data_IF_067545934591
#
_entry.id   IF_067545934591
#
_cell.length_a   1.000
_cell.length_b   1.000
_cell.length_c   1.000
_cell.angle_alpha   90.00
_cell.angle_beta   90.00
_cell.angle_gamma   90.00
#
_symmetry.space_group_name_H-M   'P 1'
#
loop_
_entity.id
_entity.type
_entity.pdbx_description
1 polymer ?
#
# COMPACT_ATOMS: atom_id res chain seq x y z
N UNK A 1 23.56 3.01 -2.56
CA UNK A 1 22.08 3.04 -2.72
C UNK A 1 21.78 2.92 -4.32
N UNK A 2 20.81 2.18 -4.67
CA UNK A 2 20.14 1.68 -6.09
C UNK A 2 19.21 1.87 -6.48
N UNK A 3 18.37 2.50 -7.47
CA UNK A 3 17.00 2.68 -7.66
C UNK A 3 16.62 1.86 -9.14
N UNK A 4 15.23 1.36 -9.04
CA UNK A 4 14.49 0.55 -9.83
C UNK A 4 13.05 1.42 -9.84
N UNK A 5 12.71 1.08 -10.60
CA UNK A 5 11.09 1.97 -11.85
C UNK A 5 10.85 0.97 -12.04
N UNK A 6 9.45 0.63 -11.95
CA UNK A 6 8.29 -0.18 -12.41
C UNK A 6 7.52 0.43 -12.65
N UNK A 7 6.87 1.09 -14.03
CA UNK A 7 5.88 1.31 -14.66
C UNK A 7 4.63 0.36 -14.61
N UNK A 8 3.51 1.29 -14.41
CA UNK A 8 1.97 0.14 -14.70
C UNK A 8 1.21 0.86 -14.74
N UNK A 9 -0.20 0.46 -15.44
CA UNK A 9 -1.24 1.14 -15.43
C UNK A 9 -1.85 0.28 -16.74
N UNK A 10 -2.75 1.13 -17.66
CA UNK A 10 -3.26 0.62 -19.16
C UNK A 10 -1.98 -0.19 -20.17
N UNK A 11 -1.97 -1.41 -20.29
CA UNK A 11 -1.35 -2.11 -21.42
C UNK A 11 -0.18 -2.80 -20.74
N UNK A 12 0.27 -2.42 -19.13
CA UNK A 12 1.45 -2.71 -18.50
C UNK A 12 2.37 -2.20 -18.64
N UNK A 13 2.38 -0.15 -18.55
CA UNK A 13 3.72 0.30 -18.70
C UNK A 13 2.80 2.13 -18.89
N UNK A 14 1.75 2.27 -19.55
CA UNK A 14 0.95 3.73 -20.09
C UNK A 14 -0.07 4.09 -18.46
N UNK A 15 0.53 4.81 -18.48
CA UNK A 15 -0.24 5.97 -17.14
C UNK A 15 0.45 5.85 -15.68
N UNK A 16 0.09 6.45 -15.07
CA UNK A 16 0.76 6.65 -13.45
C UNK A 16 0.61 6.16 -12.29
N UNK A 17 0.90 4.96 -12.42
CA UNK A 17 0.40 3.97 -11.70
C UNK A 17 2.04 2.96 -11.62
N UNK A 18 2.50 2.18 -10.90
CA UNK A 18 4.20 1.71 -10.34
C UNK A 18 4.61 1.67 -9.32
N UNK A 19 5.60 1.52 -9.34
CA UNK A 19 6.40 1.92 -8.14
C UNK A 19 8.41 1.93 -8.33
N UNK A 20 8.61 2.82 -7.52
CA UNK A 20 9.97 3.25 -7.32
C UNK A 20 10.57 2.41 -5.86
N UNK A 21 11.28 1.82 -6.32
CA UNK A 21 12.23 1.19 -5.36
C UNK A 21 13.25 1.33 -4.87
N UNK A 22 14.18 1.25 -3.80
CA UNK A 22 15.50 1.74 -3.52
C UNK A 22 15.91 0.62 -2.83
N UNK A 23 17.11 0.44 -3.06
CA UNK A 23 18.11 -0.56 -2.59
C UNK A 23 18.84 -0.05 -1.71
N UNK A 24 19.64 -0.46 -0.59
CA UNK A 24 20.62 0.32 -0.27
C UNK A 24 21.58 -0.76 1.07
N UNK A 25 22.26 -1.05 1.72
CA UNK A 25 22.82 -1.42 2.89
C UNK A 25 23.35 -0.69 3.66
N UNK A 26 22.69 -1.01 5.45
CA UNK A 26 23.23 -0.01 6.28
C UNK A 26 23.87 -1.24 7.00
N UNK A 27 25.80 -1.03 7.44
CA UNK A 27 26.59 -1.56 7.87
C UNK A 27 26.42 -3.26 6.99
N UNK A 28 26.26 -4.24 7.30
CA UNK A 28 26.10 -5.48 6.89
C UNK A 28 24.70 -6.08 6.35
N UNK A 29 23.72 -5.40 6.65
CA UNK A 29 22.06 -5.54 6.67
C UNK A 29 21.45 -4.62 5.50
N UNK A 30 21.15 -5.33 4.45
CA UNK A 30 20.21 -4.73 2.91
C UNK A 30 18.88 -4.42 3.25
N UNK A 31 18.71 -3.03 2.81
CA UNK A 31 17.33 -2.80 2.91
C UNK A 31 16.87 -2.23 1.74
N UNK A 32 15.34 -2.67 1.48
CA UNK A 32 14.66 -2.34 0.11
C UNK A 32 13.37 -1.57 1.01
N UNK A 33 12.74 -0.18 0.27
CA UNK A 33 12.09 0.62 -0.03
C UNK A 33 11.30 0.84 -0.81
N UNK A 34 10.00 0.22 -0.90
CA UNK A 34 9.39 -0.13 -2.28
C UNK A 34 7.88 1.12 -1.84
N UNK A 35 8.29 1.98 -2.49
CA UNK A 35 6.70 3.11 -2.94
C UNK A 35 6.13 2.93 -4.26
N UNK A 36 4.81 2.46 -3.49
CA UNK A 36 4.05 2.09 -4.84
C UNK A 36 2.36 3.14 -5.07
N UNK A 37 2.47 3.18 -5.80
CA UNK A 37 0.70 3.59 -6.70
C UNK A 37 0.36 2.56 -7.77
N UNK A 38 -0.67 1.39 -7.24
CA UNK A 38 -1.26 0.49 -7.53
C UNK A 38 -2.43 0.87 -7.82
N UNK A 39 -3.52 0.44 -9.27
CA UNK A 39 -4.44 0.53 -9.96
C UNK A 39 -5.45 0.87 -9.14
N UNK A 40 -6.18 1.77 -9.32
CA UNK A 40 -7.01 2.70 -8.72
C UNK A 40 -8.20 1.76 -9.30
N UNK A 41 -9.40 2.12 -8.51
CA UNK A 41 -10.82 1.54 -8.49
C UNK A 41 -11.70 0.66 -7.80
N UNK A 42 -13.00 0.59 -7.75
CA UNK A 42 -13.79 -0.15 -6.71
C UNK A 42 -14.77 -0.84 -7.50
N UNK A 43 -14.75 -1.00 -9.14
CA UNK A 43 -15.48 -2.20 -9.79
C UNK A 43 -14.98 -3.40 -9.27
N UNK A 44 -15.82 -4.52 -9.03
CA UNK A 44 -15.60 -5.50 -8.72
C UNK A 44 -14.38 -6.43 -9.87
N UNK A 45 -13.41 -6.98 -9.28
CA UNK A 45 -12.63 -7.65 -9.90
C UNK A 45 -11.24 -6.25 -10.10
N UNK A 46 -11.08 -5.03 -10.18
CA UNK A 46 -10.49 -4.17 -9.84
C UNK A 46 -9.37 -4.15 -8.75
N UNK A 47 -9.29 -5.07 -7.63
CA UNK A 47 -8.62 -6.02 -6.58
C UNK A 47 -7.29 -6.48 -7.78
N UNK A 48 -8.16 -7.33 -8.24
CA UNK A 48 -6.79 -8.46 -9.17
C UNK A 48 -6.15 -8.06 -10.34
N UNK A 49 -6.38 -6.51 -10.50
CA UNK A 49 -5.61 -5.89 -11.78
C UNK A 49 -4.11 -4.84 -10.10
N UNK A 50 -4.68 -4.97 -8.61
CA UNK A 50 -3.60 -4.31 -8.05
C UNK A 50 -2.58 -5.48 -7.57
N UNK A 51 -3.12 -7.05 -7.33
CA UNK A 51 -2.33 -8.52 -7.19
C UNK A 51 -1.74 -8.37 -8.43
N UNK A 52 -2.11 -8.09 -9.58
CA UNK A 52 -0.73 -7.91 -10.88
C UNK A 52 -0.12 -7.55 -10.91
N UNK A 53 -0.18 -6.02 -10.54
CA UNK A 53 0.78 -4.82 -10.07
C UNK A 53 1.80 -5.02 -9.58
N UNK A 54 1.24 -5.58 -8.28
CA UNK A 54 2.10 -5.96 -6.65
C UNK A 54 3.27 -7.36 -7.46
N UNK A 55 2.71 -8.27 -7.86
CA UNK A 55 3.10 -9.30 -8.77
C UNK A 55 4.39 -8.89 -9.93
N UNK A 56 3.95 -7.90 -11.08
CA UNK A 56 4.70 -7.27 -11.55
C UNK A 56 5.84 -6.33 -11.24
N UNK A 57 5.82 -5.39 -10.21
CA UNK A 57 6.65 -4.89 -9.60
C UNK A 57 7.56 -6.01 -9.16
N UNK A 58 7.38 -7.13 -8.22
CA UNK A 58 8.33 -7.72 -7.93
C UNK A 58 9.09 -8.88 -8.36
N UNK A 59 8.48 -8.59 -9.88
CA UNK A 59 8.88 -9.89 -11.13
C UNK A 59 9.86 -8.56 -11.74
N UNK A 60 9.68 -7.76 -12.21
CA UNK A 60 10.47 -6.15 -12.93
C UNK A 60 11.22 -5.36 -12.09
N UNK A 61 11.42 -5.49 -10.86
CA UNK A 61 11.97 -4.94 -10.32
C UNK A 61 13.36 -5.31 -9.99
N UNK A 62 14.81 -4.39 -10.71
CA UNK A 62 15.80 -5.06 -10.94
C UNK A 62 16.58 -3.95 -10.52
N UNK A 63 17.89 -4.58 -9.56
CA UNK A 63 19.01 -3.60 -9.33
C UNK A 63 20.39 -3.95 -9.73
N UNK A 64 20.97 -2.75 -10.30
CA UNK A 64 22.41 -3.17 -10.75
C UNK A 64 23.13 -4.25 -9.72
N UNK A 65 24.13 -5.01 -10.75
CA UNK A 65 24.85 -5.87 -9.47
C UNK A 65 26.74 -4.52 -9.04
N UNK A 66 26.91 -4.70 -8.13
CA UNK A 66 27.68 -3.64 -7.21
C UNK A 66 29.09 -4.92 -7.77
N UNK A 67 29.61 -4.64 -9.09
CA UNK A 67 31.26 -5.27 -9.13
C UNK A 67 32.30 -4.76 -8.75
N UNK A 68 32.27 -4.98 -6.94
CA UNK A 68 33.63 -4.56 -6.28
C UNK A 68 33.76 -5.41 -5.25
N UNK A 69 35.19 -6.34 -5.70
CA UNK A 69 35.80 -7.21 -5.09
C UNK A 69 35.11 -7.71 -3.20
N UNK A 70 34.29 -6.80 -2.68
CA UNK A 70 33.68 -7.01 -1.28
C UNK A 70 32.33 -7.20 -1.16
N UNK A 71 31.76 -6.94 -2.18
CA UNK A 71 30.28 -6.69 -2.31
C UNK A 71 29.68 -8.17 -3.16
N UNK A 72 30.02 -9.15 -3.19
CA UNK A 72 29.83 -10.07 -4.08
C UNK A 72 28.36 -10.32 -4.20
N UNK A 73 27.60 -10.06 -2.95
CA UNK A 73 26.16 -10.51 -2.46
C UNK A 73 25.50 -8.99 -2.14
N UNK A 74 25.45 -8.87 -2.99
CA UNK A 74 24.73 -7.06 -3.40
C UNK A 74 23.25 -7.62 -3.82
N UNK A 75 22.19 -7.16 -3.46
CA UNK A 75 20.85 -7.93 -3.79
C UNK A 75 20.11 -7.66 -5.16
N UNK A 76 20.49 -7.94 -6.09
CA UNK A 76 19.49 -7.86 -7.49
C UNK A 76 17.69 -7.69 -7.53
N UNK A 77 17.24 -8.56 -6.58
CA UNK A 77 15.93 -8.22 -6.36
C UNK A 77 15.33 -7.87 -5.54
N UNK A 78 13.74 -7.35 -5.27
CA UNK A 78 13.30 -7.17 -4.38
C UNK A 78 13.23 -7.99 -2.57
N UNK A 79 13.14 -9.05 -2.77
CA UNK A 79 12.97 -10.22 -1.66
C UNK A 79 14.52 -10.98 -1.62
N UNK A 80 15.39 -10.48 -2.18
CA UNK A 80 16.77 -10.64 -1.55
C UNK A 80 17.74 -10.21 -0.50
N UNK A 81 16.68 -9.20 -0.41
CA UNK A 81 16.86 -8.19 1.16
C UNK A 81 16.43 -8.78 1.97
N UNK A 82 17.38 -8.40 3.26
CA UNK A 82 17.06 -8.53 4.94
C UNK A 82 15.75 -8.10 5.23
N UNK A 83 15.77 -7.02 4.74
CA UNK A 83 14.76 -6.03 5.34
C UNK A 83 14.16 -5.24 4.26
N UNK A 84 12.81 -5.61 4.26
CA UNK A 84 12.07 -4.91 2.88
C UNK A 84 10.73 -3.89 3.46
N UNK A 85 10.59 -3.05 3.28
CA UNK A 85 9.27 -2.37 3.54
C UNK A 85 8.59 -1.64 2.37
N UNK A 86 7.47 -2.21 2.01
CA UNK A 86 6.63 -1.39 0.86
C UNK A 86 5.18 -1.15 1.35
N UNK A 87 5.33 0.37 1.06
CA UNK A 87 4.78 1.20 1.18
C UNK A 87 3.97 2.05 -0.13
N UNK A 88 2.71 2.90 0.33
CA UNK A 88 2.08 3.62 -0.82
C UNK A 88 0.65 3.67 -0.94
N UNK A 89 0.10 4.16 -1.88
CA UNK A 89 -1.47 4.18 -2.01
C UNK A 89 -1.40 2.57 -2.77
N UNK A 90 -1.52 1.96 -2.34
CA UNK A 90 -1.94 0.34 -2.46
C UNK A 90 -3.19 -0.04 -2.98
N UNK A 91 -4.47 1.18 -2.94
CA UNK A 91 -5.41 1.48 -3.69
C UNK A 91 -6.61 0.73 -3.70
N UNK A 92 -6.24 -0.64 -2.74
CA UNK A 92 -7.35 -1.65 -2.26
C UNK A 92 -8.37 -0.57 -1.44
N UNK A 93 -9.73 -1.20 -1.69
CA UNK A 93 -10.59 -0.54 -1.25
C UNK A 93 -11.92 -1.67 0.13
N UNK A 94 -12.91 -0.89 0.56
CA UNK A 94 -13.59 -2.02 0.99
C UNK A 94 -14.94 -2.67 0.40
N UNK A 95 -14.73 -3.73 0.19
CA UNK A 95 -15.65 -4.77 -0.22
C UNK A 95 -17.57 -4.41 0.08
N UNK A 96 -17.96 -3.38 0.62
CA UNK A 96 -19.37 -2.84 1.26
C UNK A 96 -19.50 -1.72 0.30
N UNK A 97 -21.01 -1.75 0.48
CA UNK A 97 -21.82 -0.87 0.13
C UNK A 97 -21.13 0.79 0.70
N UNK A 98 -21.34 2.10 -0.18
CA UNK A 98 -21.31 3.09 0.71
C UNK A 98 -21.65 3.66 1.73
N UNK A 99 -23.48 3.12 1.75
CA UNK A 99 -24.16 3.25 3.30
C UNK A 99 -23.52 2.04 4.43
N UNK A 100 -23.30 0.66 4.23
CA UNK A 100 -22.33 -0.07 4.30
C UNK A 100 -21.73 0.35 6.03
N UNK A 101 -20.51 0.93 4.77
CA UNK A 101 -18.74 1.31 5.02
C UNK A 101 -19.11 2.54 5.80
N UNK A 102 -20.22 3.63 5.75
CA UNK A 102 -20.23 4.54 6.33
C UNK A 102 -21.44 4.78 7.35
N UNK A 103 -21.92 3.43 8.10
CA UNK A 103 -22.45 2.83 9.11
C UNK A 103 -21.15 2.91 9.80
N UNK A 104 -20.43 1.89 9.42
CA UNK A 104 -19.47 1.02 10.18
C UNK A 104 -18.45 2.42 10.86
N UNK A 105 -18.01 3.35 9.67
CA UNK A 105 -17.07 4.42 9.89
C UNK A 105 -17.71 5.97 11.07
N UNK A 106 -19.06 6.11 10.76
CA UNK A 106 -19.87 6.32 12.21
C UNK A 106 -19.16 6.13 13.46
N UNK A 107 -19.73 4.64 13.48
CA UNK A 107 -19.94 3.63 14.37
C UNK A 107 -18.38 3.44 15.16
N UNK A 108 -16.95 4.19 14.45
CA UNK A 108 -16.22 3.63 14.37
C UNK A 108 -15.69 2.34 14.52
N UNK A 109 -16.22 1.05 14.04
CA UNK A 109 -16.24 0.09 14.09
C UNK A 109 -15.49 -0.70 13.04
N UNK A 110 -13.51 0.08 13.42
CA UNK A 110 -12.77 -0.47 12.31
C UNK A 110 -12.58 -1.85 12.16
N UNK A 111 -12.80 -3.04 13.28
CA UNK A 111 -12.51 -4.21 13.23
C UNK A 111 -14.06 -5.22 12.27
N UNK A 112 -15.09 -4.47 12.41
CA UNK A 112 -15.93 -4.71 11.17
C UNK A 112 -15.68 -4.21 9.69
N UNK A 113 -15.28 -3.02 9.76
CA UNK A 113 -14.45 -2.76 8.47
C UNK A 113 -13.56 -3.11 8.02
N UNK A 114 -12.42 -3.48 8.57
CA UNK A 114 -11.45 -4.69 7.89
C UNK A 114 -11.85 -5.79 7.45
N UNK A 115 -12.53 -6.65 8.68
CA UNK A 115 -12.89 -7.78 7.97
C UNK A 115 -13.67 -7.46 6.14
N UNK A 116 -13.75 -6.44 5.80
CA UNK A 116 -14.04 -6.37 4.67
C UNK A 116 -12.98 -5.73 3.36
N UNK A 117 -11.95 -5.42 4.55
CA UNK A 117 -10.94 -4.91 3.17
C UNK A 117 -10.14 -5.98 2.31
N UNK A 118 -10.49 -5.13 1.01
CA UNK A 118 -9.94 -6.34 -0.13
C UNK A 118 -8.23 -6.56 0.16
N UNK A 119 -7.49 -5.53 0.51
CA UNK A 119 -5.62 -6.09 0.80
C UNK A 119 -5.79 -7.39 1.79
N UNK A 120 -6.33 -7.55 2.95
CA UNK A 120 -6.29 -8.32 3.74
C UNK A 120 -7.42 -9.76 3.18
N UNK A 121 -8.77 -9.30 2.86
CA UNK A 121 -9.12 -11.03 2.12
C UNK A 121 -8.16 -10.95 1.11
N UNK A 122 -7.44 -10.49 -0.08
CA UNK A 122 -6.19 -10.94 -1.19
C UNK A 122 -5.05 -11.71 -0.24
N UNK A 123 -4.71 -10.95 1.20
CA UNK A 123 -3.48 -11.51 1.70
C UNK A 123 -3.77 -13.29 2.12
N UNK A 124 -5.25 -13.35 2.94
CA UNK A 124 -5.62 -14.12 3.59
C UNK A 124 -5.92 -14.97 2.25
N UNK A 125 -5.85 -14.98 1.30
CA UNK A 125 -6.56 -15.93 0.26
C UNK A 125 -5.49 -16.00 -0.44
N UNK A 126 -3.92 -15.69 -0.26
CA UNK A 126 -2.86 -16.10 -0.75
C UNK A 126 -2.46 -15.77 -1.91
N UNK A 127 -3.67 -14.48 -2.51
CA UNK A 127 -3.56 -13.92 -3.86
C UNK A 127 -2.25 -12.10 -3.82
N UNK A 128 -1.91 -11.84 -3.13
CA UNK A 128 -1.28 -10.81 -3.19
C UNK A 128 -0.20 -10.50 -1.95
N UNK A 129 0.61 -10.02 -1.47
CA UNK A 129 1.59 -10.26 -0.69
C UNK A 129 1.41 -11.20 0.69
N UNK A 130 2.13 -12.45 0.08
CA UNK A 130 2.12 -13.33 0.50
C UNK A 130 3.02 -13.66 1.52
N UNK A 131 3.17 -13.85 2.95
CA UNK A 131 4.31 -13.75 4.05
C UNK A 131 4.72 -12.04 4.04
N UNK A 132 4.06 -10.85 3.64
CA UNK A 132 4.07 -10.07 3.89
C UNK A 132 3.25 -10.15 5.33
N UNK A 133 3.96 -8.87 6.30
CA UNK A 133 3.10 -8.53 7.53
C UNK A 133 2.60 -6.82 7.54
N UNK A 134 2.00 -6.47 8.43
CA UNK A 134 0.77 -5.23 8.16
C UNK A 134 1.18 -5.35 9.58
N UNK A 135 0.46 -3.99 10.39
CA UNK A 135 0.59 -3.36 11.63
C UNK A 135 -1.33 -3.66 11.96
N UNK A 136 -2.03 -3.78 13.01
CA UNK A 136 -2.77 -3.74 13.45
C UNK A 136 -3.28 -2.05 13.09
N UNK A 137 -4.06 -1.95 12.51
CA UNK A 137 -4.84 -0.49 12.00
C UNK A 137 -5.81 -0.62 13.07
N UNK A 138 -5.52 0.69 13.85
CA UNK A 138 -6.43 1.41 15.00
C UNK A 138 -7.08 2.82 14.19
N UNK A 139 -6.87 2.81 13.29
CA UNK A 139 -6.94 4.79 12.87
C UNK A 139 -8.16 4.69 11.87
N UNK A 140 -8.61 5.66 11.64
CA UNK A 140 -9.79 5.77 10.51
C UNK A 140 -9.46 5.28 8.70
N UNK A 141 -10.62 5.28 8.10
CA UNK A 141 -9.87 5.04 6.87
C UNK A 141 -9.52 5.95 6.12
N UNK A 142 -8.29 6.50 5.30
CA UNK A 142 -7.52 7.27 4.77
C UNK A 142 -7.82 8.17 3.97
N UNK A 143 -8.78 7.66 3.02
CA UNK A 143 -9.46 7.90 1.69
C UNK A 143 -10.97 7.63 1.59
N UNK A 144 -11.60 8.43 0.83
CA UNK A 144 -12.01 9.55 0.23
C UNK A 144 -12.30 10.89 1.44
N UNK A 145 -11.50 11.93 1.18
CA UNK A 145 -11.87 13.07 2.13
C UNK A 145 -12.26 14.02 1.36
N UNK A 146 -13.62 15.20 1.56
CA UNK A 146 -13.60 16.30 1.20
C UNK A 146 -12.27 17.32 1.04
N UNK A 147 -12.05 18.25 0.32
CA UNK A 147 -10.97 19.00 0.11
C UNK A 147 -11.29 20.41 1.85
N UNK A 148 -10.03 19.73 2.99
CA UNK A 148 -10.02 20.88 3.52
C UNK A 148 -10.88 20.40 4.78
N UNK A 149 -11.69 19.06 4.79
CA UNK A 149 -12.33 18.75 5.97
C UNK A 149 -11.86 16.91 6.19
N UNK A 150 -12.63 16.83 7.70
CA UNK A 150 -12.35 15.81 7.88
C UNK A 150 -13.84 14.42 7.27
N UNK A 151 -14.68 15.36 7.00
CA UNK A 151 -15.64 14.31 5.70
C UNK A 151 -15.32 14.43 4.99
N UNK A 152 -15.85 12.37 5.02
CA UNK A 152 -15.82 11.55 3.69
C UNK A 152 -16.23 12.32 2.59
N UNK A 153 -15.92 12.05 1.39
CA UNK A 153 -16.55 12.57 -0.01
C UNK A 153 -17.66 11.56 -0.41
N UNK A 154 -18.89 12.22 -0.33
CA UNK A 154 -19.81 11.79 -1.12
C UNK A 154 -21.23 12.40 0.28
N UNK A 155 -20.85 12.58 1.37
CA UNK A 155 -22.24 13.39 1.84
C UNK A 155 -22.98 14.52 1.63
N UNK A 156 -22.05 15.20 0.79
CA UNK A 156 -23.11 16.79 0.46
C UNK A 156 -23.31 16.42 -1.50
N UNK A 157 -23.35 14.95 -2.06
CA UNK A 157 -23.37 14.45 -3.05
C UNK A 157 -24.82 14.27 -3.73
N UNK A 158 -24.86 15.13 -5.10
CA UNK A 158 -26.11 14.48 -5.68
C UNK A 158 -26.43 12.82 -6.15
N UNK A 159 -27.16 12.34 -5.88
CA UNK A 159 -28.30 10.60 -5.85
C UNK A 159 -27.16 9.98 -7.05
N UNK A 160 -27.11 10.85 -8.27
CA UNK A 160 -26.14 10.13 -9.25
C UNK A 160 -24.82 10.44 -9.27
N UNK A 161 -24.24 11.24 -8.34
CA UNK A 161 -22.69 11.38 -8.36
C UNK A 161 -22.01 9.65 -7.81
N UNK A 162 -20.85 9.65 -8.29
CA UNK A 162 -20.44 7.87 -8.00
C UNK A 162 -18.97 8.33 -6.64
N UNK A 163 -20.37 7.67 -5.49
CA UNK A 163 -19.73 7.62 -3.99
C UNK A 163 -18.48 7.20 -3.99
N UNK A 164 -17.50 7.14 -3.20
CA UNK A 164 -16.09 6.79 -2.86
C UNK A 164 -16.64 6.07 -1.48
N UNK A 165 -16.29 4.87 -1.38
CA UNK A 165 -16.44 4.20 -0.13
C UNK A 165 -15.53 4.73 0.96
N UNK A 166 -15.09 4.88 1.85
CA UNK A 166 -14.38 5.37 2.97
C UNK A 166 -12.93 3.96 2.87
N UNK A 167 -11.92 3.84 2.52
CA UNK A 167 -10.80 2.39 2.39
C UNK A 167 -9.41 3.66 2.72
N UNK A 168 -9.07 2.44 3.54
CA UNK A 168 -7.56 2.16 3.88
C UNK A 168 -6.69 1.78 2.45
N UNK A 169 -6.23 2.88 1.62
CA UNK A 169 -5.98 2.96 0.26
C UNK A 169 -4.25 2.93 0.81
N UNK A 170 -3.50 3.94 2.05
CA UNK A 170 -2.51 4.06 1.73
C UNK A 170 -1.88 3.42 3.12
N UNK A 171 -1.19 2.15 2.97
CA UNK A 171 -0.49 1.25 3.44
C UNK A 171 1.24 1.18 3.75
N UNK A 172 1.16 0.27 5.02
CA UNK A 172 2.94 0.21 5.03
C UNK A 172 2.88 -0.83 5.66
N UNK A 173 3.48 -2.23 4.76
CA UNK A 173 3.62 -3.49 4.87
C UNK A 173 5.35 -4.26 4.95
N UNK A 174 5.80 -5.07 5.52
CA UNK A 174 7.39 -5.82 5.45
C UNK A 174 7.00 -7.13 5.26
N UNK A 175 8.46 -7.27 4.94
CA UNK A 175 8.56 -8.99 4.68
C UNK A 175 10.05 -8.71 5.41
N UNK A 176 10.30 -9.84 5.47
CA UNK A 176 12.17 -10.15 5.87
C UNK A 176 11.90 -10.62 7.44
N UNK A 177 13.37 -10.82 8.24
CA UNK A 177 13.70 -10.41 9.37
C UNK A 177 14.19 -9.60 10.14
N UNK A 178 13.87 -9.20 11.18
CA UNK A 178 14.31 -8.06 12.20
C UNK A 178 14.43 -6.91 12.07
N UNK A 179 12.51 -6.68 11.13
CA UNK A 179 11.88 -5.39 11.33
C UNK A 179 10.53 -5.43 12.51
N UNK A 180 10.53 -4.87 13.59
CA UNK A 180 9.08 -4.96 14.35
C UNK A 180 8.57 -3.56 14.43
N UNK A 181 7.82 -3.17 13.80
CA UNK A 181 6.65 -2.55 13.72
C UNK A 181 6.48 -1.86 15.16
N UNK A 182 6.58 -0.50 15.70
CA UNK A 182 6.57 -0.13 16.82
C UNK A 182 5.10 0.55 17.02
N UNK A 183 5.26 1.64 15.75
CA UNK A 183 3.46 2.90 15.54
C UNK A 183 3.05 2.35 14.11
N UNK A 184 1.90 2.45 14.54
CA UNK A 184 1.36 3.02 12.54
C UNK A 184 0.03 3.20 12.59
N UNK A 185 0.18 4.60 12.35
CA UNK A 185 -0.89 5.74 12.75
C UNK A 185 -1.14 6.58 11.05
N UNK A 186 -2.03 7.07 11.16
CA UNK A 186 -2.43 8.26 10.27
C UNK A 186 -2.16 10.01 11.22
N UNK A 187 -1.94 10.75 10.05
CA UNK A 187 -1.77 11.55 10.11
C UNK A 187 -2.47 12.58 10.10
N UNK A 188 -3.20 13.51 10.18
CA UNK A 188 -4.64 14.45 10.46
C UNK A 188 -4.27 16.01 9.31
N UNK A 189 -3.40 16.06 8.67
CA UNK A 189 -3.04 16.75 7.36
C UNK A 189 -4.23 16.83 6.35
N UNK A 190 -4.67 17.75 5.94
CA UNK A 190 -6.20 18.13 4.84
C UNK A 190 -5.38 18.53 3.51
N UNK A 191 -4.41 18.72 3.66
CA UNK A 191 -3.87 18.95 2.30
C UNK A 191 -4.62 18.16 0.98
N UNK A 192 -4.78 16.77 1.23
CA UNK A 192 -5.23 15.94 0.25
C UNK A 192 -6.25 15.88 0.79
N UNK A 193 -6.94 14.99 -0.48
CA UNK A 193 -7.94 13.80 -0.31
C UNK A 193 -8.17 12.89 0.18
N UNK A 194 -6.48 12.43 0.35
CA UNK A 194 -5.61 11.07 1.77
C UNK A 194 -5.45 12.08 2.77
N UNK A 195 -5.28 10.78 3.63
CA UNK A 195 -4.44 11.19 5.00
C UNK A 195 -3.43 10.33 4.85
N UNK A 196 -1.96 11.42 4.97
CA UNK A 196 -0.93 10.69 5.75
C UNK A 196 -0.52 9.15 6.46
N UNK A 197 0.31 8.69 6.04
CA UNK A 197 0.39 7.14 6.70
C UNK A 197 1.13 7.16 7.07
N UNK A 198 2.01 7.05 8.68
CA UNK A 198 3.02 6.79 9.33
C UNK A 198 3.21 5.27 9.84
N UNK A 199 4.83 4.95 9.31
CA UNK A 199 5.17 3.32 10.17
C UNK A 199 6.84 3.79 10.86
N UNK A 200 6.43 3.48 12.13
CA UNK A 200 7.94 3.68 12.80
C UNK A 200 8.25 1.93 13.18
N UNK A 201 9.82 1.62 12.97
CA UNK A 201 9.92 0.36 13.47
C UNK A 201 11.16 0.38 13.80
N UNK A 202 11.68 -0.78 14.65
CA UNK A 202 12.79 -1.42 15.36
C UNK A 202 13.24 -2.22 14.29
N UNK A 203 15.00 -1.79 13.99
CA UNK A 203 15.56 -3.09 13.11
C UNK A 203 16.53 -2.70 13.47
#
# INVERSE_FOLDING_TARGET
MKVSCVGRGLMGYLGNKGSISVSMSVHQTSFCFICSHLTSGQKEGDELRRNSDVMEILKKTRFPPVHNAADEKSPETILEHDRIIWLGDLNYRISLSYRSAKALVEMQNWRALLENDQLRIEQKRGRAFVGWNEGKIYFPPTYKYSTNSDRYAGDDMHPKEKRRTPAWCDRILWYGEGLHQLSYVRGESRFSDHRPVYGIFWA
#
